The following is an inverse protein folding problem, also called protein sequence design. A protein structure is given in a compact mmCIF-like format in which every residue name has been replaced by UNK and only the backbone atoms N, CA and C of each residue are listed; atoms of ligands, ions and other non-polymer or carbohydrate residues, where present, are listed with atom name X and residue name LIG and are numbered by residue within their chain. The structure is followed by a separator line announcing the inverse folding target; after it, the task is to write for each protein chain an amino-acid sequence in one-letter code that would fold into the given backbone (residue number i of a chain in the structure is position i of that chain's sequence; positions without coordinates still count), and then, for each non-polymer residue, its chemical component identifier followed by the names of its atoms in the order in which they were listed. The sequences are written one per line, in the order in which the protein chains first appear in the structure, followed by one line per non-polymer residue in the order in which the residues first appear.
data_IF_468358051228
#
_entry.id   IF_468358051228
#
_cell.length_a   1.000
_cell.length_b   1.000
_cell.length_c   1.000
_cell.angle_alpha   90.00
_cell.angle_beta   90.00
_cell.angle_gamma   90.00
#
_symmetry.space_group_name_H-M   'P 1'
#
loop_
_entity.id
_entity.type
_entity.pdbx_description
1 polymer ?
#
# COMPACT_ATOMS: atom_id res chain seq x y z
N UNK A 1 2.21 -23.62 -2.71
CA UNK A 1 2.55 -22.97 -1.60
C UNK A 1 2.65 -21.54 -1.10
N UNK A 2 2.07 -21.40 -0.25
CA UNK A 2 1.53 -20.01 0.20
C UNK A 2 2.93 -19.04 0.86
N UNK A 3 3.95 -17.84 0.78
CA UNK A 3 4.73 -17.62 1.78
C UNK A 3 4.31 -16.63 2.62
N UNK A 4 4.00 -16.10 3.64
CA UNK A 4 3.89 -15.40 4.65
C UNK A 4 4.75 -14.37 4.87
N UNK A 5 4.41 -13.21 4.92
CA UNK A 5 5.20 -12.15 5.12
C UNK A 5 4.74 -11.39 6.36
N UNK A 6 5.68 -10.73 7.53
CA UNK A 6 5.18 -9.87 8.24
C UNK A 6 5.72 -8.25 8.19
N UNK A 7 4.58 -7.74 7.88
CA UNK A 7 5.22 -5.94 7.85
C UNK A 7 5.36 -5.68 9.14
N UNK A 8 6.44 -5.88 9.86
CA UNK A 8 6.21 -5.47 11.19
C UNK A 8 6.41 -4.28 11.79
N UNK A 9 6.84 -3.23 11.04
CA UNK A 9 6.97 -1.62 11.48
C UNK A 9 6.27 -0.55 10.63
N UNK A 10 5.95 0.57 11.04
CA UNK A 10 6.17 1.89 10.59
C UNK A 10 7.86 2.31 9.74
N UNK A 11 7.70 2.60 8.58
CA UNK A 11 8.98 2.99 7.89
C UNK A 11 9.67 3.96 8.30
N UNK A 12 10.92 3.85 8.85
CA UNK A 12 11.72 4.90 8.98
C UNK A 12 12.14 5.92 8.24
N UNK A 13 12.19 5.75 6.54
CA UNK A 13 12.47 6.11 5.74
C UNK A 13 11.44 7.22 5.47
N UNK A 14 10.09 6.56 5.21
CA UNK A 14 9.08 7.19 4.87
C UNK A 14 9.12 8.59 6.11
N UNK A 15 8.72 7.99 7.68
CA UNK A 15 8.88 9.18 8.64
C UNK A 15 10.24 10.17 8.20
N UNK A 16 11.11 10.06 7.93
CA UNK A 16 12.12 11.13 7.46
C UNK A 16 11.94 11.78 6.49
N UNK A 17 11.19 11.26 5.18
CA UNK A 17 10.70 12.13 4.35
C UNK A 17 9.53 12.72 4.86
N UNK A 18 8.71 12.04 5.23
CA UNK A 18 7.86 13.49 5.73
C UNK A 18 7.98 14.39 6.47
N UNK A 19 8.88 14.15 7.43
CA UNK A 19 9.95 15.40 8.38
C UNK A 19 10.54 15.83 7.92
N UNK A 20 11.08 15.63 6.83
CA UNK A 20 11.97 16.25 5.50
C UNK A 20 11.06 17.50 4.90
N UNK A 21 9.90 16.77 4.24
CA UNK A 21 8.79 17.89 4.07
C UNK A 21 8.56 19.22 4.57
N UNK A 22 7.58 18.69 5.91
CA UNK A 22 7.86 19.68 6.86
C UNK A 22 8.41 20.72 7.39
N UNK A 23 9.77 19.95 7.81
CA UNK A 23 10.98 21.20 7.49
C UNK A 23 11.11 22.01 6.79
N UNK A 24 11.27 21.48 5.36
CA UNK A 24 11.25 22.26 4.06
C UNK A 24 10.11 23.47 4.15
N UNK A 25 9.24 23.07 4.86
CA UNK A 25 7.74 24.27 4.15
C UNK A 25 7.85 25.07 5.61
N UNK A 26 8.78 24.55 6.65
CA UNK A 26 8.61 24.97 7.77
C UNK A 26 10.00 26.25 7.90
N UNK A 27 10.72 25.86 6.97
CA UNK A 27 12.16 27.07 6.59
C UNK A 27 11.78 28.05 5.40
N UNK A 28 10.80 27.07 4.66
CA UNK A 28 10.11 28.17 3.43
C UNK A 28 9.37 29.18 4.16
N UNK A 29 8.75 29.05 5.20
CA UNK A 29 8.33 30.31 6.33
C UNK A 29 9.11 31.14 6.71
N UNK A 30 9.93 30.93 7.26
CA UNK A 30 11.20 31.83 7.62
C UNK A 30 11.53 33.03 6.73
N UNK A 31 11.62 32.38 5.44
CA UNK A 31 11.58 33.53 4.25
C UNK A 31 10.74 34.18 3.84
N UNK A 32 9.52 34.35 4.39
CA UNK A 32 8.69 34.94 4.22
C UNK A 32 9.04 36.73 4.90
N UNK A 33 8.01 37.75 4.19
CA UNK A 33 8.34 39.12 4.99
C UNK A 33 7.76 39.17 6.52
N UNK A 34 8.63 40.16 7.18
CA UNK A 34 8.27 39.94 8.67
C UNK A 34 6.78 40.22 9.00
N UNK A 35 6.00 41.04 8.52
CA UNK A 35 4.63 41.46 8.91
C UNK A 35 3.40 39.92 8.05
N UNK A 36 3.81 39.56 7.50
CA UNK A 36 3.37 37.82 7.35
C UNK A 36 3.48 36.76 8.18
N UNK A 37 4.48 36.97 8.56
CA UNK A 37 5.20 36.10 9.68
C UNK A 37 4.62 36.49 10.96
N UNK A 38 4.53 37.27 11.25
CA UNK A 38 3.79 37.67 12.76
C UNK A 38 2.65 37.31 13.14
N UNK A 39 1.85 37.46 12.01
CA UNK A 39 0.12 37.19 11.75
C UNK A 39 0.37 35.72 11.60
N UNK A 40 0.85 35.69 10.62
CA UNK A 40 0.53 33.48 10.49
C UNK A 40 1.41 32.73 10.61
N UNK A 41 2.45 32.99 11.30
CA UNK A 41 3.36 32.02 11.88
C UNK A 41 2.92 30.69 13.04
N UNK A 42 1.99 31.57 14.11
CA UNK A 42 1.57 30.30 15.07
C UNK A 42 0.72 29.32 14.33
N UNK A 43 0.11 29.92 13.61
CA UNK A 43 -0.92 28.92 13.03
C UNK A 43 -0.89 28.19 11.97
N UNK A 44 0.00 28.39 11.46
CA UNK A 44 0.74 27.42 10.58
C UNK A 44 1.80 26.50 10.67
N UNK A 45 2.10 26.83 12.11
CA UNK A 45 3.38 25.74 12.47
C UNK A 45 2.40 24.79 13.31
N UNK A 46 1.18 25.45 14.12
CA UNK A 46 0.26 24.83 14.62
C UNK A 46 -0.60 23.38 13.80
N UNK A 47 -0.32 24.31 12.21
CA UNK A 47 -0.86 23.25 11.60
C UNK A 47 -0.24 21.99 11.22
N UNK A 48 1.04 22.58 10.59
CA UNK A 48 2.21 21.61 10.18
C UNK A 48 2.78 20.43 11.42
N UNK A 49 2.55 21.19 12.71
CA UNK A 49 2.75 20.21 13.82
C UNK A 49 1.13 19.23 13.92
N UNK A 50 0.22 19.89 13.80
CA UNK A 50 -1.00 18.88 13.87
C UNK A 50 -1.09 17.83 12.82
N UNK A 51 -0.90 18.38 11.33
CA UNK A 51 -0.07 17.49 10.60
C UNK A 51 0.69 16.10 10.42
N UNK A 52 1.62 16.63 11.31
CA UNK A 52 2.74 15.79 11.51
C UNK A 52 1.95 14.76 12.60
N UNK A 53 1.53 14.78 13.61
CA UNK A 53 0.75 14.08 15.05
C UNK A 53 0.16 13.33 14.30
N UNK A 54 -0.75 13.59 13.43
CA UNK A 54 -2.08 13.35 12.96
C UNK A 54 -1.67 12.25 11.82
N UNK A 55 -0.44 12.43 10.84
CA UNK A 55 0.10 11.45 10.17
C UNK A 55 1.06 10.30 10.74
N UNK A 56 1.68 10.69 11.67
CA UNK A 56 2.04 9.44 12.92
C UNK A 56 1.41 8.85 13.33
N UNK A 57 0.30 8.91 14.16
CA UNK A 57 -0.63 8.64 14.91
C UNK A 57 -1.70 7.74 14.05
N UNK A 58 -1.67 8.27 12.78
CA UNK A 58 -2.49 7.13 11.62
C UNK A 58 -1.32 5.87 11.15
N UNK A 59 -0.25 6.19 11.64
CA UNK A 59 1.08 4.93 10.94
C UNK A 59 0.74 3.91 12.31
N UNK A 60 0.67 4.38 13.40
CA UNK A 60 0.88 3.61 14.55
C UNK A 60 0.15 1.88 14.69
N UNK A 61 -0.86 2.26 13.88
CA UNK A 61 -1.96 0.83 13.41
C UNK A 61 -1.72 -0.09 12.89
N UNK A 62 -0.90 -1.01 13.99
CA UNK A 62 -0.96 -1.82 13.51
C UNK A 62 0.06 -3.00 12.60
N UNK A 63 0.56 -4.18 12.90
CA UNK A 63 1.64 -4.97 12.12
C UNK A 63 0.79 -5.63 11.11
N UNK A 64 0.81 -5.32 10.33
CA UNK A 64 0.09 -6.05 8.87
C UNK A 64 0.97 -7.38 8.42
N UNK A 65 -0.02 -8.07 8.44
CA UNK A 65 0.66 -9.51 7.17
C UNK A 65 0.43 -9.78 6.27
N UNK A 66 1.27 -10.36 4.93
CA UNK A 66 0.99 -9.95 3.86
C UNK A 66 1.11 -11.61 3.35
N UNK A 67 0.35 -12.27 2.90
CA UNK A 67 0.62 -13.65 2.44
C UNK A 67 0.59 -13.52 0.86
N UNK A 68 1.90 -14.22 0.20
CA UNK A 68 1.97 -14.00 -1.31
C UNK A 68 1.28 -15.63 -1.96
N UNK A 69 0.82 -15.50 -2.80
CA UNK A 69 0.21 -16.79 -2.98
C UNK A 69 0.60 -16.82 -4.53
N UNK A 70 0.62 -18.36 -5.02
CA UNK A 70 1.11 -18.47 -5.68
C UNK A 70 0.37 -18.39 -7.37
N UNK A 71 -0.97 -17.80 -7.36
CA UNK A 71 -1.75 -17.61 -8.22
C UNK A 71 -1.78 -16.63 -8.22
N UNK A 72 -0.82 -15.63 -7.87
CA UNK A 72 -0.68 -13.99 -7.74
C UNK A 72 -1.29 -13.11 -6.88
N UNK A 73 -2.53 -13.55 -5.99
CA UNK A 73 -2.78 -13.13 -5.26
C UNK A 73 -2.49 -12.47 -3.80
N UNK A 74 -2.25 -11.37 -3.68
CA UNK A 74 -2.01 -11.07 -1.95
C UNK A 74 -3.08 -11.18 -1.16
N UNK A 75 -2.66 -11.81 -0.41
CA UNK A 75 -3.98 -11.78 0.56
C UNK A 75 -3.30 -10.66 1.85
N UNK A 76 -4.21 -9.93 2.37
CA UNK A 76 -3.85 -9.17 3.63
C UNK A 76 -4.32 -9.83 4.73
N UNK A 77 -3.71 -9.50 6.08
CA UNK A 77 -4.02 -9.92 7.62
C UNK A 77 -4.24 -11.40 7.15
N UNK A 78 -3.79 -12.61 6.84
CA UNK A 78 -3.93 -13.88 6.87
C UNK A 78 -4.04 -14.12 8.23
N UNK A 79 -4.89 -14.94 8.36
CA UNK A 79 -5.31 -15.66 9.50
C UNK A 79 -6.34 -14.39 10.72
N UNK A 80 -6.38 -13.44 10.29
CA UNK A 80 -6.59 -12.23 11.64
C UNK A 80 -8.56 -12.27 10.72
N UNK A 81 -9.39 -11.14 10.83
CA UNK A 81 -10.75 -11.13 11.11
C UNK A 81 -10.87 -10.51 10.08
N UNK A 82 -9.90 -9.97 9.20
CA UNK A 82 -9.77 -9.00 7.89
C UNK A 82 -9.11 -9.77 7.19
N UNK A 83 -9.12 -10.87 7.20
CA UNK A 83 -8.32 -11.60 6.11
C UNK A 83 -8.85 -11.73 4.48
N UNK A 84 -8.29 -11.18 3.77
CA UNK A 84 -9.00 -10.78 2.26
C UNK A 84 -7.89 -10.95 1.22
N UNK A 85 -8.20 -11.61 0.03
CA UNK A 85 -6.97 -11.81 -0.86
C UNK A 85 -7.78 -10.77 -2.30
N UNK A 86 -6.51 -10.14 -2.40
CA UNK A 86 -6.39 -9.14 -3.57
C UNK A 86 -5.63 -9.41 -4.99
N UNK A 87 -6.43 -9.30 -5.73
CA UNK A 87 -5.50 -8.93 -7.48
C UNK A 87 -4.87 -7.70 -7.53
N UNK A 88 -3.53 -7.57 -8.26
CA UNK A 88 -2.98 -6.62 -8.14
C UNK A 88 -2.76 -5.99 -9.60
N UNK A 89 -2.87 -4.98 -9.76
CA UNK A 89 -3.03 -3.85 -10.96
C UNK A 89 -2.04 -3.52 -11.45
N UNK A 90 -1.91 -3.98 -12.68
CA UNK A 90 -0.75 -3.37 -13.73
C UNK A 90 -0.43 -2.24 -13.18
N UNK A 91 -0.97 -1.03 -12.81
CA UNK A 91 -0.51 0.59 -11.93
C UNK A 91 0.22 0.00 -10.88
N UNK A 92 0.47 -1.68 -10.27
CA UNK A 92 1.45 -1.22 -9.24
C UNK A 92 3.20 -1.35 -9.73
N UNK A 93 4.08 -0.70 -9.00
CA UNK A 93 4.87 -0.12 -9.43
C UNK A 93 6.23 -1.00 -8.14
N UNK A 94 7.32 -1.64 -8.49
CA UNK A 94 8.04 -2.81 -8.07
C UNK A 94 9.47 -1.49 -8.02
N UNK A 95 9.85 -0.37 -7.08
CA UNK A 95 11.06 -0.29 -7.25
C UNK A 95 12.24 -0.74 -6.18
N UNK A 96 13.27 -0.26 -5.68
CA UNK A 96 14.14 -1.38 -5.65
C UNK A 96 14.19 -0.87 -3.82
N UNK A 97 13.73 -0.21 -3.18
CA UNK A 97 13.52 0.22 -2.45
C UNK A 97 12.06 0.34 -1.57
N UNK A 98 11.03 1.03 -2.48
CA UNK A 98 9.51 0.89 -2.67
C UNK A 98 8.69 0.22 -3.60
N UNK A 99 7.72 -0.13 -3.25
CA UNK A 99 6.50 -0.66 -3.46
C UNK A 99 5.35 -0.38 -3.52
N UNK A 100 4.93 -0.32 -4.19
CA UNK A 100 3.77 0.41 -4.56
C UNK A 100 2.64 -0.37 -5.33
N UNK A 101 1.71 -1.26 -4.04
CA UNK A 101 0.65 -2.49 -4.61
C UNK A 101 -0.63 -1.47 -5.43
N UNK A 102 -0.93 -1.45 -5.83
CA UNK A 102 -2.43 -1.21 -6.33
C UNK A 102 -3.15 -2.38 -6.08
N UNK A 103 -4.40 -2.25 -6.35
CA UNK A 103 -5.69 -3.41 -6.92
C UNK A 103 -7.13 -2.23 -6.70
N UNK A 104 -8.30 -3.25 -7.07
CA UNK A 104 -9.80 -2.79 -7.22
C UNK A 104 -10.29 -3.42 -6.07
N UNK A 105 -11.16 -2.91 -5.16
CA UNK A 105 -11.91 -3.01 -3.98
C UNK A 105 -13.03 -2.30 -4.06
N UNK A 106 -14.05 -3.46 -4.13
CA UNK A 106 -15.95 -2.20 -4.66
C UNK A 106 -15.69 -1.17 -5.09
N UNK A 107 -15.01 -1.48 -6.53
CA UNK A 107 -15.21 -0.70 -7.94
C UNK A 107 -14.40 0.93 -7.52
N UNK A 108 -13.40 0.31 -6.23
CA UNK A 108 -12.49 1.78 -6.08
C UNK A 108 -10.91 1.34 -5.96
N UNK A 109 -10.07 2.30 -6.67
CA UNK A 109 -8.73 1.94 -6.28
C UNK A 109 -7.78 1.47 -5.16
N UNK A 110 -7.46 0.97 -4.79
CA UNK A 110 -7.11 0.65 -3.53
C UNK A 110 -5.36 0.90 -3.63
N UNK A 111 -4.90 1.65 -2.42
CA UNK A 111 -3.25 1.34 -2.81
C UNK A 111 -2.13 1.29 -1.47
N UNK A 112 -1.37 0.49 -1.62
CA UNK A 112 -0.49 0.48 -0.49
C UNK A 112 0.98 0.82 -0.96
N UNK A 113 1.73 1.24 -0.18
CA UNK A 113 3.04 1.46 -0.36
C UNK A 113 3.75 0.66 0.96
N UNK A 114 4.85 0.18 0.62
CA UNK A 114 5.52 -0.35 1.42
C UNK A 114 7.49 0.00 1.22
N UNK A 115 7.60 0.00 1.93
CA UNK A 115 9.14 0.73 2.08
C UNK A 115 10.38 -0.85 2.45
N UNK A 116 10.97 -0.75 1.62
CA UNK A 116 12.17 -2.01 2.42
C UNK A 116 12.82 -2.08 3.94
N UNK A 117 12.37 -0.65 4.35
CA UNK A 117 12.89 -0.27 6.11
C UNK A 117 11.68 -1.22 7.04
N UNK A 118 10.33 -2.00 6.47
CA UNK A 118 9.61 -2.63 7.08
C UNK A 118 9.59 -3.81 6.94
N UNK A 119 10.30 -4.41 6.12
CA UNK A 119 10.22 -5.90 6.12
C UNK A 119 11.68 -6.22 6.41
N UNK A 120 12.26 -8.17 6.54
CA UNK A 120 13.38 -8.50 7.03
C UNK A 120 13.81 -8.61 5.16
N UNK A 121 15.12 -8.49 5.08
CA UNK A 121 15.95 -8.12 3.87
C UNK A 121 15.08 -10.07 2.74
N UNK A 122 15.35 -10.36 3.61
CA UNK A 122 14.90 -11.99 2.95
C UNK A 122 13.39 -11.91 2.52
N UNK A 123 12.66 -11.50 2.80
CA UNK A 123 10.86 -10.60 2.92
C UNK A 123 10.67 -9.66 1.68
N UNK A 124 11.58 -8.98 1.59
CA UNK A 124 11.23 -7.75 0.90
C UNK A 124 12.44 -8.37 -0.65
N UNK A 125 12.96 -9.26 -0.95
CA UNK A 125 13.43 -9.57 -2.07
C UNK A 125 12.11 -10.81 -2.71
N UNK A 126 11.79 -11.10 -1.77
CA UNK A 126 10.45 -12.42 -2.37
C UNK A 126 9.38 -11.51 -2.26
N UNK A 127 9.28 -10.48 -1.34
CA UNK A 127 7.99 -9.59 -2.05
C UNK A 127 8.31 -9.12 -3.34
N UNK A 128 9.13 -8.37 -4.05
CA UNK A 128 9.36 -7.58 -5.19
C UNK A 128 9.61 -8.60 -6.33
N UNK A 129 10.18 -10.40 -5.95
CA UNK A 129 10.35 -11.41 -7.09
C UNK A 129 8.89 -11.52 -7.03
N UNK A 130 8.43 -11.68 -6.21
CA UNK A 130 6.62 -12.14 -6.51
C UNK A 130 6.07 -10.82 -6.94
N UNK A 131 5.97 -9.91 -6.97
CA UNK A 131 5.02 -8.50 -7.34
C UNK A 131 5.73 -8.43 -8.59
N UNK A 132 6.84 -8.75 -9.10
CA UNK A 132 7.62 -8.57 -10.47
C UNK A 132 7.09 -9.89 -11.42
N UNK A 133 7.14 -10.65 -10.93
CA UNK A 133 6.48 -12.03 -11.77
C UNK A 133 5.10 -12.53 -11.93
N UNK A 134 4.58 -12.11 -10.62
CA UNK A 134 3.12 -12.86 -10.49
C UNK A 134 1.96 -11.95 -10.12
N UNK A 135 2.49 -11.01 -9.56
CA UNK A 135 1.42 -9.48 -9.37
C UNK A 135 0.16 -9.10 -10.50
N UNK A 136 0.89 -8.31 -11.07
CA UNK A 136 0.24 -8.01 -12.56
C UNK A 136 -0.51 -9.18 -13.67
N UNK A 137 -0.26 -10.10 -13.51
CA UNK A 137 0.27 -10.90 -14.98
C UNK A 137 -0.34 -12.03 -14.54
N UNK A 138 -1.77 -12.05 -14.03
CA UNK A 138 -2.39 -12.91 -13.45
C UNK A 138 -4.10 -12.96 -13.19
N UNK A 139 -4.23 -11.74 -12.32
CA UNK A 139 -5.76 -11.00 -12.27
C UNK A 139 -6.11 -10.29 -13.31
N UNK A 140 -5.52 -9.28 -14.13
CA UNK A 140 -5.73 -8.78 -15.87
C UNK A 140 -6.16 -9.86 -16.37
N UNK A 141 -6.19 -11.08 -16.44
CA UNK A 141 -7.39 -11.69 -17.25
C UNK A 141 -8.79 -11.69 -16.50
N UNK A 142 -9.21 -11.08 -17.05
CA UNK A 142 -11.36 -10.72 -16.81
C UNK A 142 -11.50 -11.89 -16.34
N UNK A 143 -12.35 -12.56 -15.63
CA UNK A 143 -12.44 -14.02 -15.77
C UNK A 143 -13.41 -14.02 -17.23
N UNK A 144 -13.14 -14.44 -17.83
CA UNK A 144 -13.98 -14.99 -18.89
C UNK A 144 -15.46 -15.41 -18.51
N UNK A 145 -16.28 -15.08 -19.02
CA UNK A 145 -17.41 -14.62 -18.72
C UNK A 145 -18.53 -16.25 -18.92
N UNK A 146 -18.41 -16.70 -17.69
CA UNK A 146 -17.87 -18.21 -17.70
C UNK A 146 -19.59 -18.93 -18.04
N UNK A 147 -20.60 -18.23 -19.13
CA UNK A 147 -21.88 -19.00 -19.90
C UNK A 147 -22.14 -19.87 -18.95
N UNK A 148 -23.39 -19.17 -18.36
CA UNK A 148 -24.84 -19.10 -18.51
C UNK A 148 -25.14 -19.53 -19.38
N UNK A 149 -25.41 -20.73 -19.80
CA UNK A 149 -25.74 -21.19 -21.74
C UNK A 149 -25.96 -22.88 -21.27
N UNK A 150 -27.14 -23.00 -20.92
CA UNK A 150 -28.46 -24.02 -21.16
C UNK A 150 -27.80 -24.88 -22.10
N UNK A 151 -27.77 -25.99 -22.33
CA UNK A 151 -28.28 -27.11 -22.75
C UNK A 151 -28.50 -28.59 -21.91
N UNK A 152 -29.82 -28.72 -21.69
CA UNK A 152 -31.47 -29.48 -22.08
C UNK A 152 -30.41 -30.64 -22.73
N UNK A 153 -30.81 -31.40 -23.12
CA UNK A 153 -30.69 -32.84 -23.75
C UNK A 153 -30.11 -34.32 -23.14
N UNK A 154 -30.92 -34.36 -21.98
CA UNK A 154 -30.77 -36.22 -21.05
C UNK A 154 -31.96 -37.07 -22.01
N UNK A 155 -31.82 -37.38 -22.94
CA UNK A 155 -32.74 -38.59 -22.83
C UNK A 155 -31.36 -39.71 -22.69
N UNK A 156 -31.36 -41.08 -22.01
CA UNK A 156 -32.22 -42.38 -23.06
C UNK A 156 -32.71 -42.83 -21.87
N UNK A 157 -33.91 -43.45 -22.38
CA UNK A 157 -33.65 -44.93 -22.38
C UNK A 157 -35.46 -45.35 -23.20
#
# INVERSE_FOLDING_TARGET
MSAVIEVMKPSRLCTLLVSGVHAAAALSFLLLPDAVRHVWGWPVWGLLLVSLGWQIHRRKSGIRRLALQEDGGLCLEPGLSGERTVGLLPSSVVLERVLWLVWQEEGRRVAMVLFADQLLPGDWRQLQRWARLRGPARFGVEPAPGRGGISSVRDPA
#
